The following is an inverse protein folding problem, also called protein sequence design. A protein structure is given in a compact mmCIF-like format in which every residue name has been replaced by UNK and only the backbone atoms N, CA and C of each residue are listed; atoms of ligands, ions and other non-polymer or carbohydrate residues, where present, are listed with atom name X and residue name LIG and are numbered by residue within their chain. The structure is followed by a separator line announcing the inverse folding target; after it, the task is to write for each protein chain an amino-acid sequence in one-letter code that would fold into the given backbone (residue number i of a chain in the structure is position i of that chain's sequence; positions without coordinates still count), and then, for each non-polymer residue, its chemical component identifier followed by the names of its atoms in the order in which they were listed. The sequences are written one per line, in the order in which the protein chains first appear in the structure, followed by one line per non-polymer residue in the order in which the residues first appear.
data_IF_297251772389
#
_entry.id   IF_297251772389
#
_cell.length_a   1.000
_cell.length_b   1.000
_cell.length_c   1.000
_cell.angle_alpha   90.00
_cell.angle_beta   90.00
_cell.angle_gamma   90.00
#
_symmetry.space_group_name_H-M   'P 1'
#
loop_
_entity.id
_entity.type
_entity.pdbx_description
1 polymer ?
#
# COMPACT_ATOMS: atom_id res chain seq x y z
N UNK A 1 4.27 -2.37 5.07
CA UNK A 1 2.38 -1.68 4.75
C UNK A 1 1.87 -2.43 4.03
N UNK A 2 0.20 -2.44 4.55
CA UNK A 2 -0.74 -3.25 3.66
C UNK A 2 -2.19 -2.53 3.85
N UNK A 3 -2.74 -2.44 3.34
CA UNK A 3 -4.22 -1.96 3.07
C UNK A 3 -5.51 -3.00 2.96
N UNK A 4 -6.16 -3.16 4.21
CA UNK A 4 -7.34 -3.94 4.02
C UNK A 4 -8.89 -3.18 3.84
N UNK A 5 -9.12 -4.19 2.55
CA UNK A 5 -10.40 -3.34 2.00
C UNK A 5 -11.79 -4.66 2.32
N UNK A 6 -12.13 -4.57 3.41
CA UNK A 6 -13.10 -5.30 3.87
C UNK A 6 -14.53 -4.62 3.51
N UNK A 7 -15.62 -5.70 2.74
CA UNK A 7 -16.98 -5.70 2.46
C UNK A 7 -17.62 -6.78 3.68
N UNK A 8 -18.07 -6.33 4.76
CA UNK A 8 -18.68 -6.93 5.69
C UNK A 8 -20.00 -7.81 5.14
N UNK A 9 -20.99 -6.82 3.94
CA UNK A 9 -22.10 -7.36 3.63
C UNK A 9 -21.65 -8.33 2.56
N UNK A 10 -21.35 -8.78 1.95
CA UNK A 10 -20.41 -9.99 1.14
C UNK A 10 -19.43 -10.95 2.14
N UNK A 11 -19.31 -10.70 3.67
CA UNK A 11 -18.48 -11.50 4.12
C UNK A 11 -16.86 -12.15 3.67
N UNK A 12 -16.23 -11.31 2.49
CA UNK A 12 -14.89 -10.84 1.78
C UNK A 12 -14.19 -9.38 1.96
N UNK A 13 -12.52 -9.99 2.25
CA UNK A 13 -11.83 -9.07 2.09
C UNK A 13 -10.32 -8.78 0.62
N UNK A 14 -9.96 -7.99 1.13
CA UNK A 14 -8.77 -8.01 -0.25
C UNK A 14 -7.68 -7.41 0.81
N UNK A 15 -6.75 -7.87 0.00
CA UNK A 15 -5.46 -6.60 0.77
C UNK A 15 -4.47 -5.98 -0.21
N UNK A 16 -3.94 -5.14 -0.39
CA UNK A 16 -3.31 -4.39 -1.18
C UNK A 16 -2.08 -4.50 -0.31
N UNK A 17 -1.14 -5.47 -0.85
CA UNK A 17 -0.26 -5.85 -0.84
C UNK A 17 0.16 -7.13 0.22
N UNK A 18 0.72 -7.83 0.91
CA UNK A 18 0.88 -8.88 1.57
C UNK A 18 2.07 -9.11 2.21
N UNK A 19 2.70 -8.79 3.37
CA UNK A 19 3.59 -7.88 4.37
C UNK A 19 4.40 -9.81 4.71
N UNK A 20 5.67 -10.02 4.95
CA UNK A 20 5.90 -10.56 6.35
C UNK A 20 4.86 -11.18 7.42
N UNK A 21 4.51 -9.67 7.97
CA UNK A 21 3.37 -10.38 9.42
C UNK A 21 2.17 -10.53 8.64
N UNK A 22 2.27 -11.02 7.52
CA UNK A 22 0.53 -11.46 7.14
C UNK A 22 -0.11 -12.12 7.85
N UNK A 23 0.20 -13.02 8.91
CA UNK A 23 -0.36 -13.73 10.04
C UNK A 23 -0.92 -12.80 10.94
N UNK A 24 -0.81 -12.19 11.42
CA UNK A 24 -0.73 -10.95 12.48
C UNK A 24 -2.34 -10.03 11.82
N UNK A 25 -1.42 -9.80 10.77
CA UNK A 25 -2.34 -8.89 10.03
C UNK A 25 -3.71 -9.67 9.86
N UNK A 26 -3.74 -10.77 9.45
CA UNK A 26 -4.91 -11.48 9.09
C UNK A 26 -5.88 -11.32 10.09
N UNK A 27 -5.12 -11.57 11.45
CA UNK A 27 -6.00 -11.84 12.88
C UNK A 27 -6.67 -10.55 13.51
N UNK A 28 -5.98 -9.15 13.38
CA UNK A 28 -6.51 -8.53 13.06
C UNK A 28 -8.07 -7.57 12.29
N UNK A 29 -7.80 -8.51 10.99
CA UNK A 29 -9.55 -8.83 9.89
C UNK A 29 -10.24 -9.86 10.48
N UNK A 30 -9.92 -10.56 11.86
CA UNK A 30 -10.83 -12.05 11.87
C UNK A 30 -12.40 -11.09 12.23
N UNK A 31 -12.26 -10.34 13.61
CA UNK A 31 -13.02 -9.48 14.25
C UNK A 31 -14.44 -8.97 13.56
N UNK A 32 -14.32 -8.61 11.69
CA UNK A 32 -15.00 -8.77 11.24
C UNK A 32 -15.62 -9.81 10.14
N UNK A 33 -15.19 -11.23 10.44
CA UNK A 33 -16.22 -12.43 10.02
C UNK A 33 -15.73 -12.58 8.61
N UNK A 34 -14.46 -12.33 7.73
CA UNK A 34 -14.75 -12.19 6.70
C UNK A 34 -13.84 -12.98 6.21
N UNK A 35 -13.91 -13.66 5.04
CA UNK A 35 -12.92 -14.30 4.80
C UNK A 35 -11.96 -13.88 3.28
N UNK A 36 -10.22 -14.31 3.02
CA UNK A 36 -9.65 -13.57 1.87
C UNK A 36 -10.06 -13.50 0.81
N UNK A 37 -10.46 -13.18 -0.50
CA UNK A 37 -11.09 -13.40 -1.48
C UNK A 37 -9.82 -12.69 -3.11
N UNK A 38 -9.02 -11.64 -2.15
CA UNK A 38 -7.50 -11.80 -3.14
C UNK A 38 -7.11 -10.65 -2.89
N UNK A 39 -6.06 -10.26 -3.89
CA UNK A 39 -4.62 -9.74 -2.78
C UNK A 39 -3.92 -8.92 -4.31
N UNK A 40 -3.73 -7.68 -4.21
CA UNK A 40 -2.93 -6.58 -5.09
C UNK A 40 -1.96 -6.51 -4.71
N UNK A 41 -0.68 -6.58 -5.79
CA UNK A 41 0.43 -6.09 -5.59
C UNK A 41 1.14 -5.21 -6.13
N UNK A 42 1.75 -3.96 -5.13
CA UNK A 42 2.04 -2.97 -5.46
C UNK A 42 3.87 -3.58 -6.38
N UNK A 43 4.73 -3.79 -5.96
CA UNK A 43 5.72 -4.09 -6.78
C UNK A 43 6.57 -5.05 -5.65
N UNK A 44 7.62 -6.20 -6.51
CA UNK A 44 8.47 -6.87 -6.02
C UNK A 44 9.45 -6.30 -4.95
N UNK A 45 9.52 -5.39 -3.77
CA UNK A 45 10.24 -5.78 -2.53
C UNK A 45 9.39 -6.40 -1.40
N UNK A 46 10.37 -6.99 -1.06
CA UNK A 46 9.84 -7.98 0.01
C UNK A 46 9.01 -7.40 1.08
N UNK A 47 9.53 -6.59 1.19
CA UNK A 47 7.99 -6.04 2.64
C UNK A 47 6.53 -5.92 1.92
N UNK A 48 6.38 -5.87 0.59
CA UNK A 48 5.09 -6.17 -0.33
C UNK A 48 4.43 -7.45 -0.69
N UNK A 49 5.26 -8.10 -0.87
CA UNK A 49 4.81 -9.36 -1.28
C UNK A 49 5.27 -10.90 -0.48
N UNK A 50 6.13 -10.77 0.00
CA UNK A 50 6.72 -11.64 0.52
C UNK A 50 5.71 -12.93 1.44
N UNK A 51 4.74 -12.46 2.38
CA UNK A 51 4.11 -12.73 2.63
C UNK A 51 2.98 -14.01 2.34
N UNK A 52 3.02 -13.62 0.61
CA UNK A 52 2.49 -14.86 -0.02
C UNK A 52 2.99 -16.28 0.33
N UNK A 53 3.96 -16.39 0.88
CA UNK A 53 4.71 -17.96 1.16
C UNK A 53 3.84 -18.19 2.04
N UNK A 54 3.28 -17.95 2.90
CA UNK A 54 2.43 -18.25 3.81
C UNK A 54 1.07 -18.61 3.30
N UNK A 55 0.49 -18.32 2.31
CA UNK A 55 -1.14 -19.33 1.59
C UNK A 55 -0.68 -20.47 1.61
N UNK A 56 1.06 -21.20 1.10
CA UNK A 56 1.27 -22.02 0.95
C UNK A 56 0.82 -23.48 1.88
N UNK A 57 1.38 -24.64 1.19
CA UNK A 57 0.54 -26.08 1.74
C UNK A 57 1.32 -25.67 3.51
N UNK A 58 2.10 -25.29 3.72
CA UNK A 58 2.93 -26.00 4.96
C UNK A 58 2.36 -24.44 5.81
N UNK A 59 1.52 -23.75 5.79
CA UNK A 59 1.27 -22.89 6.34
C UNK A 59 -0.70 -22.66 6.55
N UNK A 60 -1.24 -22.11 5.79
CA UNK A 60 -2.69 -21.88 5.55
C UNK A 60 -3.52 -22.59 4.58
N UNK A 61 -2.32 -23.10 3.64
CA UNK A 61 -2.83 -24.04 2.36
C UNK A 61 -3.95 -23.49 1.62
N UNK A 62 -4.17 -22.39 1.53
CA UNK A 62 -5.61 -21.42 1.43
C UNK A 62 -5.70 -21.92 -0.34
N UNK A 63 -6.69 -21.71 -0.87
CA UNK A 63 -6.28 -22.49 -2.14
C UNK A 63 -7.06 -21.31 -3.39
N UNK A 64 -6.71 -21.04 -4.02
CA UNK A 64 -7.66 -20.18 -5.87
C UNK A 64 -7.39 -18.87 -5.46
N UNK A 65 -6.64 -18.11 -4.14
CA UNK A 65 -6.58 -16.62 -3.67
C UNK A 65 -6.12 -16.19 -5.09
N UNK A 66 -6.83 -15.03 -5.65
CA UNK A 66 -6.59 -14.70 -6.57
C UNK A 66 -5.41 -13.66 -6.21
N UNK A 67 -4.31 -13.51 -7.26
CA UNK A 67 -3.79 -12.23 -7.04
C UNK A 67 -3.22 -11.47 -8.27
N UNK A 68 -3.39 -9.97 -8.45
CA UNK A 68 -3.79 -9.28 -9.17
C UNK A 68 -2.25 -8.56 -9.28
N UNK A 69 -1.48 -8.79 -10.43
CA UNK A 69 -0.56 -8.10 -10.37
C UNK A 69 -0.46 -7.66 -12.36
N UNK A 70 1.03 -6.44 -12.23
CA UNK A 70 1.50 -6.67 -13.10
C UNK A 70 2.17 -7.05 -13.79
N UNK A 71 2.14 -7.26 -15.55
CA UNK A 71 3.15 -7.66 -16.55
C UNK A 71 4.56 -8.43 -15.51
N UNK A 72 5.28 -7.90 -15.13
CA UNK A 72 6.86 -8.08 -14.85
C UNK A 72 6.37 -8.40 -12.92
N UNK A 73 5.85 -8.48 -12.41
CA UNK A 73 5.19 -8.62 -11.32
C UNK A 73 4.66 -10.11 -11.47
N UNK A 74 3.57 -10.89 -12.73
CA UNK A 74 3.54 -11.76 -13.03
C UNK A 74 4.99 -12.55 -13.02
N UNK A 75 5.89 -12.22 -14.11
CA UNK A 75 6.53 -12.75 -14.49
C UNK A 75 7.67 -13.30 -13.19
N UNK A 76 7.72 -12.27 -12.96
CA UNK A 76 8.67 -12.40 -11.25
C UNK A 76 8.22 -13.60 -10.43
N UNK A 77 6.93 -13.84 -10.34
CA UNK A 77 6.28 -14.79 -9.68
C UNK A 77 6.55 -16.43 -10.10
N UNK A 78 6.39 -16.12 -11.29
CA UNK A 78 6.57 -17.73 -12.59
C UNK A 78 8.22 -17.89 -12.13
N UNK A 79 8.74 -17.04 -12.44
CA UNK A 79 10.05 -17.64 -12.61
C UNK A 79 10.73 -17.42 -10.87
N UNK A 80 10.49 -17.41 -9.89
CA UNK A 80 10.75 -17.41 -8.67
C UNK A 80 10.34 -18.56 -7.98
N UNK A 81 11.33 -19.82 -8.11
CA UNK A 81 10.82 -21.13 -7.56
C UNK A 81 9.92 -21.38 -6.22
N UNK A 82 10.16 -20.80 -5.58
CA UNK A 82 9.64 -20.46 -4.22
C UNK A 82 7.85 -19.96 -4.69
N UNK A 83 7.50 -19.11 -5.17
CA UNK A 83 6.31 -18.32 -5.28
C UNK A 83 5.93 -19.34 -6.30
N UNK A 84 6.25 -19.78 -7.94
CA UNK A 84 5.77 -20.54 -8.09
C UNK A 84 5.04 -21.89 -7.74
N UNK A 85 5.69 -22.30 -6.89
CA UNK A 85 5.09 -23.52 -6.33
C UNK A 85 3.84 -22.86 -5.37
N UNK A 86 3.29 -22.10 -5.15
CA UNK A 86 2.34 -21.50 -4.76
C UNK A 86 1.20 -21.53 -6.23
N UNK A 87 2.01 -21.30 -7.17
CA UNK A 87 0.68 -21.49 -8.33
C UNK A 87 0.38 -22.74 -8.69
N UNK A 88 1.67 -23.33 -8.72
CA UNK A 88 1.70 -24.98 -9.27
C UNK A 88 0.34 -26.18 -7.99
N UNK A 89 0.53 -25.46 -6.91
CA UNK A 89 -0.40 -25.90 -5.99
C UNK A 89 -2.06 -25.48 -5.80
N UNK A 90 -1.79 -24.42 -6.82
CA UNK A 90 -3.50 -23.77 -6.65
C UNK A 90 -3.22 -23.05 -5.37
N UNK A 91 -2.53 -22.88 -4.94
CA UNK A 91 -2.58 -22.28 -3.68
C UNK A 91 -3.27 -20.45 -3.81
N UNK A 92 -2.75 -20.13 -4.56
CA UNK A 92 -2.76 -18.72 -5.53
C UNK A 92 -3.17 -18.94 -7.39
N UNK A 93 -3.85 -18.05 -7.83
CA UNK A 93 -4.31 -17.77 -9.50
C UNK A 93 -3.36 -16.32 -9.74
N UNK A 94 -2.49 -16.59 -10.42
CA UNK A 94 -2.28 -15.13 -11.01
C UNK A 94 -3.49 -13.96 -11.95
N UNK A 95 -3.99 -13.09 -11.87
CA UNK A 95 -4.93 -12.13 -12.65
C UNK A 95 -3.68 -11.41 -13.08
N UNK A 96 -3.50 -11.20 -14.30
CA UNK A 96 -3.09 -9.88 -14.98
C UNK A 96 -3.97 -8.82 -15.34
N UNK A 97 -3.55 -7.34 -14.47
CA UNK A 97 -3.94 -6.30 -13.95
C UNK A 97 -3.04 -5.20 -15.17
N UNK A 98 -3.54 -3.95 -15.65
CA UNK A 98 -2.98 -3.16 -16.73
C UNK A 98 -3.34 -1.82 -15.81
N UNK A 99 -2.26 -0.69 -15.96
CA UNK A 99 -2.51 0.58 -15.61
C UNK A 99 -3.84 1.13 -16.49
N UNK A 100 -4.59 1.85 -15.22
CA UNK A 100 -5.79 2.53 -15.70
C UNK A 100 -6.94 1.99 -16.07
N UNK A 101 -6.63 0.29 -15.87
CA UNK A 101 -7.68 -0.09 -16.47
C UNK A 101 -8.69 -0.86 -15.09
N UNK A 102 -9.63 -1.01 -14.61
CA UNK A 102 -11.04 -1.03 -13.92
C UNK A 102 -10.73 -2.78 -13.34
N UNK A 103 -10.54 -2.33 -12.14
CA UNK A 103 -10.85 -3.94 -11.97
C UNK A 103 -11.88 -4.12 -10.31
N UNK A 104 -13.48 -4.88 -10.89
CA UNK A 104 -14.62 -4.98 -10.04
C UNK A 104 -14.03 -5.76 -9.44
N UNK A 105 -14.27 -5.44 -7.88
CA UNK A 105 -13.80 -6.48 -7.39
C UNK A 105 -15.50 -6.88 -6.01
N UNK A 106 -16.09 -6.15 -6.33
CA UNK A 106 -17.32 -6.72 -6.16
C UNK A 106 -18.94 -5.30 -6.51
N UNK A 107 -19.63 -5.18 -5.80
CA UNK A 107 -20.73 -4.24 -6.81
C UNK A 107 -20.35 -2.99 -5.77
N UNK A 108 -19.40 -3.15 -4.86
CA UNK A 108 -18.79 -2.01 -3.95
C UNK A 108 -17.22 -1.20 -4.19
N UNK A 109 -16.98 -2.04 -4.45
CA UNK A 109 -15.20 -1.36 -4.87
C UNK A 109 -14.67 -1.27 -5.96
N UNK A 110 -13.87 -0.76 -6.90
CA UNK A 110 -13.93 -0.70 -8.24
C UNK A 110 -11.58 -0.37 -7.64
N UNK A 111 -11.16 -0.91 -7.99
CA UNK A 111 -9.79 -1.18 -7.66
C UNK A 111 -9.13 -0.32 -9.48
N UNK A 112 -8.19 0.47 -9.24
CA UNK A 112 -7.47 0.77 -10.40
C UNK A 112 -6.07 1.04 -10.04
N UNK A 113 -5.13 0.60 -11.11
CA UNK A 113 -3.61 0.43 -10.69
C UNK A 113 -2.91 1.63 -11.45
N UNK A 114 -2.27 2.40 -10.52
CA UNK A 114 -1.57 3.87 -11.62
C UNK A 114 0.11 3.33 -11.72
N UNK A 115 0.85 3.72 -12.79
CA UNK A 115 2.09 3.83 -12.31
C UNK A 115 2.75 4.89 -11.74
N UNK A 116 3.82 4.48 -10.28
CA UNK A 116 4.53 5.35 -9.67
C UNK A 116 5.92 5.09 -9.77
N UNK A 117 7.31 6.49 -9.78
CA UNK A 117 8.32 6.41 -10.01
C UNK A 117 9.05 5.72 -8.63
N UNK A 118 9.14 4.65 -9.12
CA UNK A 118 9.93 4.18 -7.99
C UNK A 118 11.15 2.48 -8.71
N UNK A 119 11.84 2.14 -8.13
CA UNK A 119 12.77 1.47 -8.25
C UNK A 119 12.02 0.12 -9.03
N UNK A 120 12.08 -0.18 -10.25
CA UNK A 120 11.45 -0.96 -10.55
C UNK A 120 12.82 -1.94 -11.44
N UNK A 121 13.47 -2.58 -10.87
CA UNK A 121 14.37 -3.59 -11.30
C UNK A 121 13.77 -4.83 -11.42
N UNK A 122 12.67 -5.25 -10.39
CA UNK A 122 11.95 -6.72 -10.91
C UNK A 122 10.90 -6.42 -11.18
N UNK A 123 9.59 -5.56 -11.14
CA UNK A 123 8.81 -5.28 -11.46
C UNK A 123 8.06 -4.11 -11.58
N UNK A 124 7.15 -3.33 -12.49
CA UNK A 124 6.84 -1.81 -12.21
C UNK A 124 6.33 -2.17 -10.86
N UNK A 125 6.14 -0.38 -10.73
CA UNK A 125 5.65 -0.14 -9.41
C UNK A 125 4.55 0.65 -9.67
N UNK A 126 3.22 0.23 -8.68
CA UNK A 126 2.12 1.03 -9.04
C UNK A 126 1.35 1.04 -7.76
N UNK A 127 0.85 2.59 -7.97
CA UNK A 127 -0.07 2.97 -6.75
C UNK A 127 -1.61 2.04 -7.20
N UNK A 128 -2.11 2.25 -6.27
CA UNK A 128 -4.06 2.05 -6.32
C UNK A 128 -4.82 2.77 -6.10
N UNK A 129 -5.90 3.03 -6.67
CA UNK A 129 -6.83 4.19 -6.79
C UNK A 129 -8.39 3.33 -6.18
N UNK A 130 -9.03 3.50 -4.52
CA UNK A 130 -10.24 2.26 -4.56
C UNK A 130 -11.12 3.02 -4.71
N UNK A 131 -11.99 2.90 -5.28
CA UNK A 131 -13.48 3.57 -5.50
C UNK A 131 -14.49 3.11 -4.72
N UNK A 132 -14.60 3.34 -3.37
CA UNK A 132 -15.90 2.85 -2.84
C UNK A 132 -17.46 3.57 -3.71
N UNK A 133 -19.12 3.44 -2.50
CA UNK A 133 -19.97 3.95 -3.03
C UNK A 133 -19.84 5.60 -3.53
N UNK A 134 -19.57 6.19 -2.52
CA UNK A 134 -19.46 7.58 -2.00
C UNK A 134 -17.86 8.06 -1.58
N UNK A 135 -16.76 7.30 -1.37
CA UNK A 135 -15.68 8.31 -1.35
C UNK A 135 -14.80 7.36 -2.18
N UNK A 136 -13.48 7.78 -2.16
CA UNK A 136 -12.11 6.85 -2.74
C UNK A 136 -11.25 7.23 -1.87
N UNK A 137 -9.99 6.61 -2.03
CA UNK A 137 -8.80 6.12 -1.42
C UNK A 137 -7.52 6.06 -2.50
N UNK A 138 -6.53 6.56 -1.92
CA UNK A 138 -5.09 6.70 -2.84
C UNK A 138 -4.85 5.77 -2.14
N UNK A 139 -3.53 4.71 -2.68
CA UNK A 139 -2.79 4.27 -1.70
C UNK A 139 -1.59 4.43 -2.23
N UNK A 140 -0.30 4.66 -2.31
CA UNK A 140 0.96 5.10 -2.85
C UNK A 140 1.98 4.40 -1.84
N UNK A 141 2.66 2.85 -1.19
CA UNK A 141 3.37 3.23 0.00
C UNK A 141 4.43 3.56 -0.13
N UNK A 142 5.31 3.04 -1.38
CA UNK A 142 6.59 4.16 -2.22
C UNK A 142 6.55 4.43 -3.25
N UNK A 143 7.31 5.19 -3.14
CA UNK A 143 7.95 6.45 -4.32
C UNK A 143 9.10 6.89 -3.93
N UNK A 144 10.10 6.98 -5.30
CA UNK A 144 11.52 7.60 -5.42
C UNK A 144 11.35 8.96 -4.67
N UNK A 145 10.45 9.55 -4.98
CA UNK A 145 10.52 10.75 -4.86
C UNK A 145 9.52 11.78 -5.68
N UNK A 146 8.42 12.68 -5.45
CA UNK A 146 7.44 13.22 -5.80
C UNK A 146 8.02 14.26 -6.97
N UNK A 147 9.12 14.68 -6.85
CA UNK A 147 9.63 15.47 -8.42
C UNK A 147 9.55 15.12 -9.88
N UNK A 148 8.86 15.44 -10.46
CA UNK A 148 8.31 15.32 -11.76
C UNK A 148 6.88 14.27 -11.53
N UNK A 149 6.63 14.42 -10.49
CA UNK A 149 5.39 13.72 -10.14
C UNK A 149 3.99 14.33 -9.43
N UNK A 150 4.87 15.65 -8.90
CA UNK A 150 4.00 16.84 -8.27
C UNK A 150 2.67 17.15 -8.93
N UNK A 151 2.53 17.76 -10.07
CA UNK A 151 1.16 17.43 -10.97
C UNK A 151 0.01 16.62 -10.28
N UNK A 152 0.57 15.09 -10.87
CA UNK A 152 -0.14 14.26 -10.44
C UNK A 152 -0.91 13.63 -8.99
N UNK A 153 0.44 14.07 -8.15
CA UNK A 153 -0.11 14.21 -6.90
C UNK A 153 -1.13 15.33 -6.53
N UNK A 154 -1.06 16.38 -6.81
CA UNK A 154 -2.06 17.37 -6.89
C UNK A 154 -3.41 16.79 -7.50
N UNK A 155 -3.34 16.53 -8.55
CA UNK A 155 -4.39 15.53 -8.87
C UNK A 155 -5.11 14.62 -8.18
N UNK A 156 -4.45 13.51 -7.52
CA UNK A 156 -4.82 12.86 -6.93
C UNK A 156 -5.90 13.57 -5.89
N UNK A 157 -4.75 14.31 -5.05
CA UNK A 157 -5.31 15.23 -3.41
C UNK A 157 -6.58 15.68 -3.78
N UNK A 158 -7.04 16.84 -4.87
CA UNK A 158 -7.88 16.94 -5.34
C UNK A 158 -9.32 16.45 -5.96
N UNK A 159 -8.86 14.69 -6.54
CA UNK A 159 -10.25 13.87 -6.77
C UNK A 159 -10.26 13.00 -5.96
N UNK A 160 -9.64 12.93 -4.51
CA UNK A 160 -9.44 11.51 -3.84
C UNK A 160 -10.39 12.35 -2.03
N UNK A 161 -10.97 11.12 -1.41
CA UNK A 161 -11.36 11.53 -0.11
C UNK A 161 -10.10 11.31 0.51
N UNK A 162 -9.12 10.37 0.48
CA UNK A 162 -8.29 9.76 1.47
C UNK A 162 -7.17 9.24 0.90
N UNK A 163 -6.06 9.82 1.27
CA UNK A 163 -4.57 9.33 0.52
C UNK A 163 -3.51 8.90 1.42
N UNK A 164 -3.21 7.58 1.33
CA UNK A 164 -2.25 6.88 2.08
C UNK A 164 -0.78 6.93 1.16
N UNK A 165 -0.12 7.94 1.87
CA UNK A 165 1.66 8.57 0.99
C UNK A 165 2.33 7.68 1.86
N UNK A 166 3.62 7.18 0.67
CA UNK A 166 5.09 6.77 1.13
C UNK A 166 5.20 7.83 2.70
N UNK A 167 5.58 7.58 3.80
CA UNK A 167 5.86 7.93 5.02
C UNK A 167 7.47 7.29 5.64
N UNK A 168 8.02 6.79 4.63
CA UNK A 168 9.29 5.40 5.02
C UNK A 168 10.05 6.37 5.65
N UNK A 169 10.58 7.92 5.31
CA UNK A 169 11.66 8.68 6.40
C UNK A 169 10.86 9.47 6.85
N UNK A 170 10.74 10.35 7.69
CA UNK A 170 10.57 11.20 8.97
C UNK A 170 11.93 12.49 7.99
N UNK A 171 13.10 12.37 8.21
CA UNK A 171 13.91 12.78 7.29
C UNK A 171 15.51 11.82 7.08
N UNK A 172 16.49 12.41 6.91
CA UNK A 172 17.75 11.67 5.68
C UNK A 172 18.55 11.85 7.20
N UNK A 173 18.57 12.31 8.29
CA UNK A 173 19.56 12.22 9.29
C UNK A 173 18.85 11.04 10.03
N UNK A 174 17.63 10.30 9.87
CA UNK A 174 17.24 9.38 10.81
C UNK A 174 18.42 7.99 10.19
N UNK A 175 19.04 7.85 9.24
CA UNK A 175 19.83 6.72 9.01
C UNK A 175 21.19 6.91 8.73
N UNK A 176 22.07 6.67 10.07
CA UNK A 176 23.62 7.26 10.12
C UNK A 176 24.20 6.05 9.82
N UNK A 177 23.80 4.41 8.99
CA UNK A 177 24.68 3.56 9.00
C UNK A 177 24.67 3.01 7.58
N UNK A 178 24.03 3.90 6.95
CA UNK A 178 23.31 2.73 5.16
C UNK A 178 23.67 4.47 4.46
N UNK A 179 23.78 4.17 3.53
CA UNK A 179 23.59 4.87 2.12
C UNK A 179 22.02 5.22 1.64
N UNK A 180 21.82 5.92 2.24
CA UNK A 180 20.58 6.45 2.31
C UNK A 180 20.18 6.50 -0.02
N UNK A 181 21.02 6.72 -0.32
CA UNK A 181 20.78 7.01 -2.10
C UNK A 181 20.58 5.82 -2.76
N UNK A 182 20.99 4.77 -2.32
CA UNK A 182 20.48 3.37 -2.52
C UNK A 182 18.64 2.92 -1.75
N UNK A 183 18.27 3.46 -1.21
CA UNK A 183 16.67 3.64 -0.88
C UNK A 183 16.29 4.90 -1.20
N UNK A 184 16.02 5.38 -1.88
CA UNK A 184 15.56 6.74 -2.40
C UNK A 184 13.56 6.51 -2.43
N UNK A 185 13.41 7.34 -0.83
CA UNK A 185 11.94 7.89 -0.87
C UNK A 185 11.89 9.34 -0.24
N UNK A 186 10.59 9.68 -0.45
CA UNK A 186 10.70 11.53 -0.22
C UNK A 186 10.82 11.55 1.23
N UNK A 187 11.30 12.64 2.12
CA UNK A 187 11.50 12.56 3.63
C UNK A 187 10.15 13.38 3.74
N UNK A 188 9.12 12.64 4.64
CA UNK A 188 7.74 13.44 5.49
C UNK A 188 7.90 14.98 5.16
N UNK A 189 8.90 15.42 5.95
CA UNK A 189 9.27 17.18 5.87
C UNK A 189 9.42 17.66 4.47
N UNK A 190 10.04 17.17 3.47
CA UNK A 190 9.99 17.74 1.84
C UNK A 190 8.65 17.64 1.30
N UNK A 191 8.08 16.47 1.79
CA UNK A 191 6.55 15.91 1.33
C UNK A 191 5.77 17.19 2.02
N UNK A 192 5.91 17.21 3.32
CA UNK A 192 4.81 18.66 3.88
C UNK A 192 5.24 19.98 3.14
N UNK A 193 6.64 20.33 2.69
CA UNK A 193 6.96 21.60 1.83
C UNK A 193 6.49 21.55 0.62
N UNK A 194 6.44 20.91 0.02
CA UNK A 194 6.00 20.25 -1.31
C UNK A 194 4.34 20.96 -1.56
N UNK A 195 3.31 20.06 -0.08
CA UNK A 195 2.32 20.18 -0.09
C UNK A 195 1.71 21.53 1.11
N UNK A 196 2.74 22.50 1.05
CA UNK A 196 1.99 23.45 2.56
C UNK A 196 1.44 24.69 2.14
N UNK A 197 1.15 24.92 0.66
CA UNK A 197 0.06 25.43 0.12
C UNK A 197 -1.83 25.35 0.06
N UNK A 198 -1.80 23.87 0.59
CA UNK A 198 -3.09 23.07 0.42
C UNK A 198 -3.69 23.54 1.54
N UNK A 199 -5.01 23.65 1.57
CA UNK A 199 -6.19 24.04 2.85
C UNK A 199 -5.88 22.93 3.92
N UNK A 200 -6.22 23.50 5.04
CA UNK A 200 -6.53 22.20 5.75
C UNK A 200 -6.94 21.13 5.46
N UNK A 201 -8.17 21.27 4.86
CA UNK A 201 -9.13 20.25 5.19
C UNK A 201 -8.35 19.17 3.81
N UNK A 202 -7.43 19.67 2.59
CA UNK A 202 -6.84 18.90 1.86
C UNK A 202 -5.58 18.10 2.61
N UNK A 203 -5.02 18.69 3.53
CA UNK A 203 -4.06 18.10 4.30
C UNK A 203 -4.63 17.18 5.32
N UNK A 204 -5.75 17.20 5.79
CA UNK A 204 -6.34 16.47 6.30
C UNK A 204 -6.80 14.93 5.90
N UNK A 205 -6.78 15.00 4.12
CA UNK A 205 -7.07 14.15 3.63
C UNK A 205 -5.61 12.85 3.56
N UNK A 206 -4.77 13.49 3.78
CA UNK A 206 -3.32 12.61 3.82
C UNK A 206 -2.63 12.06 4.55
N UNK A 207 -2.52 10.50 4.93
CA UNK A 207 -2.40 10.37 5.97
C UNK A 207 -0.86 9.40 5.68
N UNK A 208 0.35 10.22 6.28
CA UNK A 208 1.62 9.12 5.98
C UNK A 208 1.92 7.71 6.68
N UNK A 209 2.19 6.64 5.63
CA UNK A 209 2.38 5.68 5.61
C UNK A 209 3.42 4.93 5.25
N UNK A 210 3.72 3.18 5.65
CA UNK A 210 5.08 2.66 5.46
C UNK A 210 6.25 3.25 6.32
N UNK A 211 6.18 3.80 7.29
CA UNK A 211 6.83 4.06 8.69
C UNK A 211 8.15 3.13 8.83
N UNK A 212 9.53 3.57 8.11
CA UNK A 212 10.71 2.83 8.48
C UNK A 212 11.06 2.62 10.15
N UNK A 213 11.34 1.42 11.14
CA UNK A 213 11.52 1.81 12.12
C UNK A 213 12.52 2.57 12.53
N UNK A 214 13.31 3.24 12.10
CA UNK A 214 13.80 4.40 12.55
C UNK A 214 13.23 5.70 12.10
N UNK A 215 11.59 5.70 11.74
CA UNK A 215 11.11 6.53 12.01
C UNK A 215 10.63 7.43 13.18
N UNK A 216 10.69 8.43 13.78
CA UNK A 216 10.50 8.43 14.85
C UNK A 216 8.73 8.90 14.94
N UNK A 217 8.28 9.39 13.99
CA UNK A 217 6.41 9.31 13.67
C UNK A 217 6.14 7.91 14.20
N UNK A 218 6.38 6.91 14.03
CA UNK A 218 6.31 5.96 14.80
C UNK A 218 5.53 6.35 15.96
N UNK A 219 5.97 6.63 16.82
CA UNK A 219 5.68 7.13 18.29
C UNK A 219 5.01 8.82 18.53
N UNK A 220 3.61 8.23 18.73
CA UNK A 220 2.47 9.66 19.08
C UNK A 220 3.17 10.03 20.20
N UNK A 221 3.35 11.28 20.08
CA UNK A 221 3.79 12.68 21.06
C UNK A 221 5.34 12.34 20.68
N UNK A 222 6.27 12.01 20.06
CA UNK A 222 7.46 12.67 19.17
C UNK A 222 7.34 13.62 18.51
N UNK A 223 8.59 14.58 18.55
CA UNK A 223 8.66 15.60 17.98
C UNK A 223 8.31 15.59 16.23
N UNK A 224 8.50 14.49 15.92
CA UNK A 224 8.33 14.20 14.34
C UNK A 224 6.89 13.90 14.04
N UNK A 225 6.21 13.17 14.84
CA UNK A 225 4.77 12.78 14.87
C UNK A 225 3.82 14.61 15.02
N UNK A 226 3.86 14.92 16.37
CA UNK A 226 3.52 16.22 16.56
C UNK A 226 3.84 17.01 15.51
N UNK A 227 5.09 17.56 14.70
CA UNK A 227 5.35 18.18 13.82
C UNK A 227 4.30 17.87 12.81
N UNK A 228 3.82 16.71 12.45
CA UNK A 228 2.83 16.59 10.92
C UNK A 228 1.77 16.48 11.54
N UNK A 229 0.86 16.23 12.52
CA UNK A 229 0.01 16.95 13.24
C UNK A 229 -0.40 18.56 13.21
N UNK A 230 0.36 18.75 13.47
CA UNK A 230 0.91 20.46 13.74
C UNK A 230 0.32 21.25 12.78
N UNK A 231 0.93 20.49 11.37
CA UNK A 231 1.39 20.97 9.81
C UNK A 231 0.02 20.41 9.15
N UNK A 232 -0.77 19.87 10.32
CA UNK A 232 -2.63 19.62 9.75
C UNK A 232 -2.62 17.84 8.77
N UNK A 233 -1.30 17.37 8.81
CA UNK A 233 -1.15 16.09 8.00
C UNK A 233 -1.80 15.17 9.06
N UNK A 234 -1.44 13.61 8.54
CA UNK A 234 -2.29 12.51 9.32
C UNK A 234 -0.71 11.20 9.58
N UNK A 235 -0.94 10.61 10.77
CA UNK A 235 -0.01 9.63 10.44
C UNK A 235 -1.13 8.12 10.10
N UNK A 236 -0.87 7.23 9.70
CA UNK A 236 -2.11 6.02 9.84
C UNK A 236 -1.37 5.19 11.28
N UNK A 237 -2.34 4.61 11.59
CA UNK A 237 -2.14 3.90 12.97
C UNK A 237 -2.83 2.20 12.13
N UNK A 238 -2.53 1.13 12.80
CA UNK A 238 -2.87 0.21 12.90
C UNK A 238 -4.58 -0.02 13.68
N UNK A 239 -5.43 -0.87 12.74
CA UNK A 239 -6.72 -1.10 13.35
C UNK A 239 -7.37 0.06 13.05
N UNK A 240 -6.73 1.34 12.61
CA UNK A 240 -7.56 2.57 11.76
C UNK A 240 -8.58 2.00 10.78
N UNK A 241 -9.85 2.49 10.57
CA UNK A 241 -10.33 1.92 9.29
C UNK A 241 -10.98 3.49 8.79
N UNK A 242 -11.77 3.44 7.28
CA UNK A 242 -11.74 4.54 7.10
C UNK A 242 -13.15 3.74 6.21
N UNK A 243 -14.45 4.96 6.16
CA UNK A 243 -15.78 4.00 5.33
C UNK A 243 -15.72 4.54 3.93
N UNK A 244 -15.75 3.88 2.99
CA UNK A 244 -15.71 4.41 1.52
C UNK A 244 -17.28 4.17 0.84
N UNK A 245 -18.47 3.80 2.22
CA UNK A 245 -19.90 3.24 1.33
C UNK A 245 -20.54 5.02 1.40
#
# INVERSE_FOLDING_TARGET
SNLGIVNTVSGKYWLIDITPEIKTQIHMIDSFNCSLAGIFITHAHIGHYMGLINLGLEVMNLKEILVHVMPKMKDFIIHNTLLNQLVKNNNIKLSLISENVEVNINNNFIIRAFNVPHRNELSETVGYRINGKQKSAIYIPDIDSWRGFEENLFKLINKNDILFLDGTFYKKSEITKRDISKIPHPEIIDTMKILSGLSDDAKKKIHFIHLNHTNDAIREGSQAYNTIIDSGFLVSREHQSFNLS
#
